data_IF_973831553223
#
_entry.id   IF_973831553223
#
_cell.length_a   1.000
_cell.length_b   1.000
_cell.length_c   1.000
_cell.angle_alpha   90.00
_cell.angle_beta   90.00
_cell.angle_gamma   90.00
#
_symmetry.space_group_name_H-M   'P 1'
#
loop_
_entity.id
_entity.type
_entity.pdbx_description
1 polymer ?
#
# COMPACT_ATOMS: atom_id res chain seq x y z
N UNK A 1 29.62 16.57 4.16
CA UNK A 1 30.32 17.60 4.35
C UNK A 1 31.68 17.42 3.46
N UNK A 2 31.74 18.12 2.46
CA UNK A 2 33.14 17.79 1.52
C UNK A 2 33.92 18.68 2.09
N UNK A 3 35.12 17.97 2.31
CA UNK A 3 35.96 19.46 2.91
C UNK A 3 36.85 20.25 1.48
N UNK A 4 36.75 21.02 1.57
CA UNK A 4 37.76 21.81 0.84
C UNK A 4 39.26 22.55 0.80
N UNK A 5 39.28 21.74 2.55
CA UNK A 5 41.21 22.16 2.77
C UNK A 5 40.92 21.40 3.72
N UNK A 6 41.35 20.19 3.34
CA UNK A 6 42.53 19.22 3.93
C UNK A 6 43.81 19.44 3.47
N UNK A 7 44.66 19.58 3.83
CA UNK A 7 45.98 19.46 3.70
C UNK A 7 46.97 17.92 3.50
N UNK A 8 47.43 17.80 2.67
CA UNK A 8 47.80 15.72 2.08
C UNK A 8 48.40 15.66 3.49
N UNK A 9 47.95 14.68 4.30
CA UNK A 9 49.05 13.53 5.49
C UNK A 9 48.30 13.65 6.25
N UNK A 10 47.52 14.16 7.57
CA UNK A 10 46.89 14.31 8.03
C UNK A 10 45.35 14.20 8.83
N UNK A 11 44.87 13.62 9.98
CA UNK A 11 43.49 14.30 10.12
C UNK A 11 43.42 15.82 10.42
N UNK A 12 42.74 16.94 9.94
CA UNK A 12 42.91 18.32 10.53
C UNK A 12 42.82 18.54 12.38
N UNK A 13 43.15 19.39 13.16
CA UNK A 13 42.54 19.70 14.31
C UNK A 13 41.48 19.19 14.87
N UNK A 14 41.24 20.03 13.51
CA UNK A 14 39.50 19.89 14.05
C UNK A 14 38.83 19.05 13.96
N UNK A 15 38.91 18.12 12.95
CA UNK A 15 38.46 16.92 12.61
C UNK A 15 38.51 15.74 13.85
N UNK A 16 39.75 16.00 14.57
CA UNK A 16 40.17 15.18 15.96
C UNK A 16 39.88 15.88 17.32
N UNK A 17 39.17 16.76 17.29
CA UNK A 17 38.75 17.72 17.76
C UNK A 17 37.40 16.76 18.17
N UNK A 18 36.83 16.97 16.85
CA UNK A 18 35.31 16.61 16.58
C UNK A 18 35.35 14.61 17.66
N UNK A 19 36.10 14.07 17.13
CA UNK A 19 35.92 12.43 17.05
C UNK A 19 36.54 12.13 18.47
N UNK A 20 37.31 13.30 19.11
CA UNK A 20 37.70 13.30 20.42
C UNK A 20 36.25 13.33 21.38
N UNK A 21 35.24 14.33 20.60
CA UNK A 21 34.05 14.96 21.18
C UNK A 21 33.11 14.35 21.26
N UNK A 22 33.17 13.27 20.36
CA UNK A 22 32.26 12.11 19.87
C UNK A 22 32.39 10.83 20.61
N UNK A 23 31.18 10.56 21.22
CA UNK A 23 31.03 9.25 21.62
C UNK A 23 31.02 7.40 21.00
N UNK A 24 30.50 7.78 20.28
CA UNK A 24 30.20 6.92 18.91
C UNK A 24 31.06 7.38 17.29
N UNK A 25 31.82 6.35 17.33
CA UNK A 25 31.59 6.50 15.48
C UNK A 25 31.17 5.62 14.35
N UNK A 26 30.08 6.01 13.84
CA UNK A 26 29.64 5.12 12.64
C UNK A 26 30.34 5.44 11.48
N UNK A 27 30.56 4.38 11.23
CA UNK A 27 31.17 4.06 9.74
C UNK A 27 30.30 3.63 8.79
N UNK A 28 29.96 4.68 7.45
CA UNK A 28 29.33 3.95 6.40
C UNK A 28 29.86 2.95 5.34
N UNK A 29 30.05 1.90 5.50
CA UNK A 29 30.76 0.74 4.60
C UNK A 29 30.12 0.98 2.96
N UNK A 30 31.16 0.64 2.37
CA UNK A 30 30.14 0.64 0.73
C UNK A 30 31.98 0.24 0.41
N UNK A 31 32.00 0.16 -0.91
CA UNK A 31 33.10 -0.11 -2.15
C UNK A 31 33.72 0.72 -1.61
N UNK A 32 33.24 2.48 -2.09
CA UNK A 32 33.77 3.22 -2.11
C UNK A 32 34.38 3.53 -0.96
N UNK A 33 33.90 3.68 0.53
CA UNK A 33 34.38 3.89 1.83
C UNK A 33 35.61 2.90 2.35
N UNK A 34 35.29 1.85 1.81
CA UNK A 34 36.72 0.33 2.33
C UNK A 34 37.88 1.30 1.13
N UNK A 35 37.75 1.60 -0.24
CA UNK A 35 39.20 2.72 -0.22
C UNK A 35 39.50 3.62 0.13
N UNK A 36 38.42 4.23 0.79
CA UNK A 36 38.92 5.77 1.06
C UNK A 36 39.96 5.79 2.37
N UNK A 37 41.13 6.55 2.12
CA UNK A 37 42.34 6.51 3.29
C UNK A 37 41.83 7.64 4.66
N UNK A 38 41.00 8.83 4.35
CA UNK A 38 40.47 9.25 5.02
C UNK A 38 39.81 8.42 6.41
N UNK A 39 38.78 7.76 5.87
CA UNK A 39 38.11 6.94 6.95
C UNK A 39 39.28 5.83 7.34
N UNK A 40 40.16 5.22 6.79
CA UNK A 40 41.14 4.58 7.32
C UNK A 40 41.54 5.26 8.83
N UNK A 41 41.35 6.76 8.66
CA UNK A 41 42.77 7.48 9.40
C UNK A 41 41.34 7.97 10.22
N UNK A 42 39.89 8.02 10.09
CA UNK A 42 39.06 8.43 11.23
C UNK A 42 39.33 6.88 12.15
N UNK A 43 38.77 5.59 11.81
CA UNK A 43 38.94 4.60 12.43
C UNK A 43 39.93 4.43 12.87
N UNK A 44 41.48 4.88 12.65
CA UNK A 44 42.59 4.10 13.65
C UNK A 44 42.52 5.52 14.81
N UNK A 45 42.60 6.50 13.99
CA UNK A 45 42.43 7.76 15.75
C UNK A 45 41.93 6.96 16.06
N UNK A 46 40.44 6.95 16.03
CA UNK A 46 39.15 6.43 17.44
C UNK A 46 39.72 5.30 17.52
N UNK A 47 39.85 4.71 17.23
CA UNK A 47 40.62 3.21 18.35
C UNK A 47 41.82 4.00 18.88
N UNK A 48 42.83 4.71 18.70
CA UNK A 48 43.48 5.18 19.58
C UNK A 48 43.03 5.85 20.71
N UNK A 49 41.80 6.47 20.95
CA UNK A 49 41.32 7.03 21.67
C UNK A 49 41.10 6.20 22.67
N UNK A 50 41.08 4.87 22.31
CA UNK A 50 40.74 3.27 23.07
C UNK A 50 39.36 3.32 23.31
N UNK A 51 38.49 3.91 22.44
CA UNK A 51 37.25 3.94 22.09
C UNK A 51 36.62 2.79 21.24
N UNK A 52 37.46 1.32 20.68
CA UNK A 52 37.33 0.67 19.55
C UNK A 52 35.57 0.02 19.49
N UNK A 53 35.08 -0.31 21.08
CA UNK A 53 33.65 -0.68 21.36
C UNK A 53 32.17 0.53 20.85
N UNK A 54 33.39 1.68 20.69
CA UNK A 54 32.05 2.52 20.24
C UNK A 54 32.60 2.89 18.81
N UNK A 55 32.49 2.14 18.11
CA UNK A 55 32.94 1.94 16.87
C UNK A 55 31.57 1.14 15.84
N UNK A 56 30.78 1.78 15.08
CA UNK A 56 30.03 0.88 14.84
C UNK A 56 29.93 0.97 13.18
N UNK A 57 29.90 -0.44 12.52
CA UNK A 57 29.68 -0.16 11.19
C UNK A 57 28.56 -0.37 10.61
N UNK A 58 28.01 0.06 9.75
CA UNK A 58 26.64 0.17 9.05
C UNK A 58 26.99 0.29 7.54
N UNK A 59 26.49 -0.74 6.87
CA UNK A 59 27.02 -1.21 5.89
C UNK A 59 25.93 -1.35 4.94
N UNK A 60 25.95 -0.25 3.92
CA UNK A 60 24.78 0.47 2.45
C UNK A 60 25.16 -0.16 1.69
N UNK A 61 26.50 -0.78 1.41
CA UNK A 61 26.86 -0.96 0.22
C UNK A 61 28.10 -2.41 -0.17
N UNK A 62 28.22 -3.19 -0.88
CA UNK A 62 28.85 -4.22 -1.31
C UNK A 62 29.15 -5.35 0.19
N UNK A 63 29.86 -6.11 -0.20
CA UNK A 63 30.32 -7.31 0.37
C UNK A 63 31.35 -7.13 1.62
N UNK A 64 30.87 -7.59 3.22
CA UNK A 64 31.76 -7.51 4.55
C UNK A 64 32.95 -8.97 3.86
N UNK A 65 34.20 -8.72 4.17
CA UNK A 65 35.14 -9.56 4.04
C UNK A 65 34.94 -9.98 2.53
N UNK A 66 35.00 -9.37 1.51
CA UNK A 66 34.80 -9.46 -0.13
C UNK A 66 36.13 -10.40 -0.58
N UNK A 67 36.60 -11.16 -1.01
CA UNK A 67 37.96 -11.36 -1.97
C UNK A 67 38.17 -10.59 -3.28
N UNK A 68 37.07 -9.80 -3.67
CA UNK A 68 36.89 -8.91 -4.73
C UNK A 68 36.96 -7.58 -3.88
N UNK A 69 38.42 -6.95 -4.48
CA UNK A 69 38.01 -5.23 -3.94
C UNK A 69 36.93 -4.40 -4.47
N UNK A 70 36.29 -4.67 -5.73
CA UNK A 70 35.21 -4.11 -6.23
C UNK A 70 34.09 -3.91 -5.41
N UNK A 71 33.49 -5.35 -4.16
CA UNK A 71 32.45 -5.20 -3.41
C UNK A 71 32.97 -5.39 -2.12
N UNK A 72 34.03 -5.38 -1.26
CA UNK A 72 34.52 -5.44 -0.03
C UNK A 72 34.06 -4.00 0.40
N UNK A 73 33.55 -4.04 1.39
CA UNK A 73 32.81 -2.88 2.14
C UNK A 73 33.62 -2.11 2.94
N UNK A 74 34.51 -3.14 3.87
CA UNK A 74 35.49 -2.47 5.13
C UNK A 74 36.56 -1.96 4.80
N UNK A 75 36.61 -1.31 5.06
CA UNK A 75 38.50 -0.31 4.95
C UNK A 75 39.69 -1.56 5.50
N UNK A 76 40.69 -1.40 4.63
CA UNK A 76 41.65 -2.56 5.30
C UNK A 76 42.18 -2.46 6.59
N UNK A 77 42.23 -0.81 7.01
CA UNK A 77 42.50 -0.75 8.60
C UNK A 77 41.79 -1.72 9.71
N UNK A 78 40.35 -1.63 9.41
CA UNK A 78 39.44 -2.44 10.02
C UNK A 78 40.07 -4.26 11.07
N UNK A 79 40.70 -4.86 9.19
CA UNK A 79 41.45 -6.31 9.89
C UNK A 79 42.88 -5.73 10.44
N UNK A 80 43.88 -4.68 10.03
CA UNK A 80 45.07 -4.95 10.59
C UNK A 80 45.09 -4.46 12.05
N UNK A 81 44.50 -3.63 12.54
CA UNK A 81 43.87 -3.05 13.76
C UNK A 81 43.28 -4.48 14.35
N UNK A 82 42.62 -5.75 13.75
CA UNK A 82 42.31 -6.94 14.55
C UNK A 82 41.06 -6.44 15.08
N UNK A 83 39.79 -5.77 14.83
CA UNK A 83 39.09 -5.22 15.37
C UNK A 83 37.94 -6.82 15.47
N UNK A 84 37.46 -6.35 16.12
CA UNK A 84 36.78 -7.56 16.79
C UNK A 84 35.34 -7.84 15.72
N UNK A 85 35.08 -9.30 14.93
CA UNK A 85 33.77 -8.97 14.16
C UNK A 85 32.74 -8.57 14.38
N UNK A 86 32.88 -7.33 14.37
CA UNK A 86 31.80 -6.31 14.40
C UNK A 86 31.25 -6.48 13.42
N UNK A 87 29.72 -7.34 13.54
CA UNK A 87 28.64 -7.72 13.32
C UNK A 87 27.98 -6.53 12.79
N UNK A 88 28.52 -5.16 11.83
CA UNK A 88 27.63 -4.32 10.98
C UNK A 88 26.62 -4.05 10.70
N UNK A 89 25.32 -3.19 10.88
CA UNK A 89 23.73 -3.91 10.48
C UNK A 89 24.11 -3.62 9.12
N UNK A 90 23.74 -4.28 8.57
CA UNK A 90 23.57 -4.14 7.08
C UNK A 90 22.10 -4.41 6.45
N UNK A 91 21.74 -3.29 5.45
CA UNK A 91 20.72 -3.43 5.61
C UNK A 91 20.23 -4.05 3.64
N UNK A 92 21.24 -4.94 3.10
CA UNK A 92 21.42 -6.29 2.20
C UNK A 92 20.92 -7.24 2.98
N UNK A 93 21.12 -7.45 4.05
CA UNK A 93 21.04 -8.70 4.71
C UNK A 93 19.09 -9.28 4.52
N UNK A 94 19.40 -10.51 3.74
CA UNK A 94 18.54 -10.86 3.35
C UNK A 94 17.35 -11.88 4.22
N UNK A 95 17.12 -11.47 5.44
CA UNK A 95 16.18 -12.26 6.68
C UNK A 95 14.81 -12.20 5.78
N UNK A 96 14.18 -11.17 5.64
CA UNK A 96 12.61 -11.22 5.52
C UNK A 96 12.95 -10.76 3.75
N UNK A 97 11.36 -11.41 3.65
CA UNK A 97 10.88 -11.52 1.68
C UNK A 97 11.15 -9.45 1.45
N UNK A 98 11.08 -8.77 2.26
CA UNK A 98 11.13 -7.67 1.80
C UNK A 98 11.65 -6.92 2.01
N UNK A 99 12.27 -6.25 1.40
CA UNK A 99 13.65 -5.00 1.53
C UNK A 99 13.80 -4.52 2.16
N UNK A 100 12.21 -3.53 2.13
CA UNK A 100 12.14 -2.72 3.31
C UNK A 100 12.21 -2.87 4.60
N UNK A 101 11.98 -4.20 5.22
CA UNK A 101 12.34 -4.88 6.55
C UNK A 101 13.24 -4.96 6.79
N UNK A 102 13.98 -5.46 5.94
CA UNK A 102 15.27 -5.52 6.28
C UNK A 102 16.24 -4.31 6.48
N UNK A 103 15.91 -3.31 5.86
CA UNK A 103 16.73 -1.95 5.60
C UNK A 103 16.03 -1.78 7.67
N UNK A 104 14.75 -1.45 7.84
CA UNK A 104 14.05 -1.19 9.21
C UNK A 104 14.86 -1.81 10.30
N UNK A 105 14.90 -3.27 9.79
CA UNK A 105 15.80 -4.20 11.10
C UNK A 105 16.98 -3.65 11.56
N UNK A 106 17.60 -3.17 10.22
CA UNK A 106 19.15 -2.65 10.20
C UNK A 106 19.64 -1.44 10.68
N UNK A 107 18.75 -0.57 10.37
CA UNK A 107 18.50 0.34 11.29
C UNK A 107 18.33 0.59 13.01
N UNK A 108 17.07 -0.61 13.11
CA UNK A 108 17.12 -0.64 14.76
C UNK A 108 17.88 -1.28 15.39
N UNK A 109 19.34 -2.23 14.68
CA UNK A 109 20.26 -3.18 14.72
C UNK A 109 21.22 -1.79 15.20
N UNK A 110 21.38 -0.85 14.02
CA UNK A 110 22.51 0.19 14.79
C UNK A 110 22.12 1.12 15.53
N UNK A 111 20.96 1.86 15.64
CA UNK A 111 20.30 2.09 16.95
C UNK A 111 20.34 1.54 18.72
N UNK A 112 20.10 0.21 18.40
CA UNK A 112 19.97 -0.72 19.88
C UNK A 112 21.91 -0.82 20.41
N UNK A 113 22.93 -0.95 19.43
CA UNK A 113 23.94 -0.30 19.50
C UNK A 113 24.58 0.62 20.03
N UNK A 114 24.08 1.82 19.52
CA UNK A 114 24.54 3.23 19.70
C UNK A 114 23.92 3.45 21.16
N UNK A 115 22.73 2.86 21.74
CA UNK A 115 22.29 3.12 23.23
C UNK A 115 22.55 1.87 24.10
N UNK A 116 23.12 1.14 23.81
CA UNK A 116 23.29 0.11 24.50
C UNK A 116 22.80 -0.83 25.03
N UNK A 117 21.45 -1.12 24.14
CA UNK A 117 20.10 -1.81 24.61
C UNK A 117 19.97 -2.85 23.62
N UNK A 118 19.53 -4.11 23.79
CA UNK A 118 18.79 -5.13 23.59
C UNK A 118 18.40 -5.11 22.47
N UNK A 119 18.86 -5.28 21.51
CA UNK A 119 17.96 -5.29 19.97
C UNK A 119 16.67 -6.03 20.10
N UNK A 120 16.53 -7.06 20.45
CA UNK A 120 15.53 -7.32 20.64
C UNK A 120 14.19 -6.98 21.26
N UNK A 121 14.49 -5.91 22.50
CA UNK A 121 13.77 -4.87 22.84
C UNK A 121 13.42 -3.74 22.62
N UNK A 122 13.83 -3.59 21.73
CA UNK A 122 13.39 -2.53 20.96
C UNK A 122 12.86 -2.68 19.15
N UNK A 123 13.15 -3.98 18.94
CA UNK A 123 12.92 -4.49 17.50
C UNK A 123 11.51 -4.72 17.92
N UNK A 124 10.85 -5.49 18.49
CA UNK A 124 9.77 -5.90 19.21
C UNK A 124 8.32 -5.04 19.39
N UNK A 125 9.15 -3.86 20.25
CA UNK A 125 8.50 -2.66 20.06
C UNK A 125 8.12 -1.55 18.69
N UNK A 126 9.46 -1.69 17.85
CA UNK A 126 8.98 -1.20 16.21
C UNK A 126 8.20 -2.33 15.70
N UNK A 127 8.42 -3.10 15.73
CA UNK A 127 7.52 -4.32 14.77
C UNK A 127 6.17 -3.91 15.44
N UNK A 128 5.54 -4.17 16.68
CA UNK A 128 4.02 -3.63 17.13
C UNK A 128 3.91 -2.16 16.74
N UNK A 129 4.38 -1.58 16.07
CA UNK A 129 4.24 -0.25 15.70
C UNK A 129 3.71 0.06 14.07
N UNK A 130 4.74 -0.84 13.54
CA UNK A 130 4.62 -1.30 11.91
C UNK A 130 3.50 -1.91 11.76
N UNK A 131 3.07 -3.12 12.45
CA UNK A 131 1.83 -4.22 12.52
C UNK A 131 0.81 -3.18 12.60
N UNK A 132 0.69 -2.68 13.53
CA UNK A 132 -0.59 -2.01 14.04
C UNK A 132 -1.02 -0.73 13.12
N UNK A 133 0.48 -0.19 12.83
CA UNK A 133 0.30 0.72 10.84
C UNK A 133 -0.61 0.15 10.21
N UNK A 134 0.10 -1.21 9.92
CA UNK A 134 -0.30 -1.97 8.37
C UNK A 134 -1.54 -2.18 8.32
N UNK A 135 -2.42 -2.51 10.12
CA UNK A 135 -3.96 -3.48 10.24
C UNK A 135 -4.70 -2.09 10.10
N UNK A 136 -4.31 -0.37 10.86
CA UNK A 136 -5.26 1.02 10.06
C UNK A 136 -5.55 0.66 8.99
N UNK A 137 -4.06 1.39 8.05
CA UNK A 137 -4.25 1.22 6.86
C UNK A 137 -5.02 0.06 6.10
N UNK A 138 -4.70 -1.38 6.44
CA UNK A 138 -6.08 -2.43 5.71
C UNK A 138 -7.22 -2.23 5.85
N UNK A 139 -7.59 -1.72 7.10
CA UNK A 139 -9.15 -1.50 7.59
C UNK A 139 -9.63 0.12 6.54
N UNK A 140 -8.95 0.80 6.74
CA UNK A 140 -9.21 2.34 6.24
C UNK A 140 -9.32 1.73 4.33
N UNK A 141 -9.02 0.86 4.08
CA UNK A 141 -8.84 0.78 2.26
C UNK A 141 -9.82 -0.62 2.58
N UNK A 142 -10.25 -1.27 3.21
CA UNK A 142 -11.26 -2.30 2.96
C UNK A 142 -12.88 -1.39 3.42
N UNK A 143 -12.69 -0.26 3.94
CA UNK A 143 -13.95 0.97 4.76
C UNK A 143 -13.96 1.28 3.31
N UNK A 144 -13.27 1.77 2.27
CA UNK A 144 -13.36 2.96 0.99
C UNK A 144 -13.66 2.11 0.42
N UNK A 145 -13.40 0.64 -0.16
CA UNK A 145 -13.37 -0.57 -1.36
C UNK A 145 -15.36 -0.95 -0.98
N UNK A 146 -15.23 -0.85 0.66
CA UNK A 146 -17.11 -1.21 0.68
C UNK A 146 -17.83 -0.07 0.27
N UNK A 147 -17.38 1.15 0.45
CA UNK A 147 -18.36 2.20 0.08
C UNK A 147 -18.06 2.15 -1.30
N UNK A 148 -17.41 1.90 -2.44
CA UNK A 148 -17.51 2.01 -3.01
C UNK A 148 -18.23 0.90 -4.08
N UNK A 149 -18.46 -0.10 -3.70
CA UNK A 149 -19.09 -0.93 -3.91
C UNK A 149 -20.69 -0.93 -3.90
N UNK A 150 -20.74 -0.18 -2.49
CA UNK A 150 -21.98 0.19 -1.97
C UNK A 150 -22.55 1.40 -3.10
N UNK A 151 -22.12 2.26 -3.49
CA UNK A 151 -22.68 3.49 -4.53
C UNK A 151 -22.12 2.72 -5.67
N UNK A 152 -21.62 1.86 -5.85
CA UNK A 152 -21.74 1.43 -7.24
C UNK A 152 -23.08 0.66 -7.13
N UNK A 153 -23.92 -0.60 -6.48
CA UNK A 153 -24.70 -1.38 -6.49
C UNK A 153 -25.76 -0.52 -6.40
N UNK A 154 -25.60 0.98 -5.57
CA UNK A 154 -26.75 1.65 -5.76
C UNK A 154 -27.06 2.25 -6.69
N UNK A 155 -26.33 2.32 -7.90
CA UNK A 155 -26.33 2.95 -8.86
C UNK A 155 -26.65 2.17 -10.34
N UNK A 156 -26.76 0.32 -10.01
CA UNK A 156 -26.90 -0.50 -10.66
C UNK A 156 -28.44 -0.17 -11.14
N UNK A 157 -28.90 -0.04 -12.68
CA UNK A 157 -30.35 0.17 -12.89
C UNK A 157 -30.89 -1.59 -12.84
N UNK A 158 -32.40 -1.65 -12.24
CA UNK A 158 -32.63 -2.50 -12.25
C UNK A 158 -33.87 -2.49 -13.41
N UNK A 159 -33.96 -4.16 -13.54
CA UNK A 159 -35.33 -4.64 -14.13
C UNK A 159 -36.57 -4.90 -13.33
N UNK A 160 -37.63 -4.44 -14.16
CA UNK A 160 -38.91 -4.56 -13.78
C UNK A 160 -39.68 -5.66 -14.10
N UNK A 161 -40.09 -7.03 -13.48
CA UNK A 161 -40.73 -7.84 -14.27
C UNK A 161 -42.30 -7.44 -13.75
N UNK A 162 -43.62 -6.92 -14.92
CA UNK A 162 -44.20 -7.04 -14.30
C UNK A 162 -45.76 -7.84 -15.26
N UNK A 163 -46.93 -8.26 -14.16
CA UNK A 163 -47.40 -9.89 -14.95
C UNK A 163 -48.85 -9.15 -14.42
N UNK A 164 -49.69 -9.10 -15.36
CA UNK A 164 -50.89 -8.52 -15.55
C UNK A 164 -52.07 -9.79 -15.55
N UNK A 165 -52.29 -9.60 -14.33
CA UNK A 165 -53.80 -11.29 -13.82
C UNK A 165 -54.93 -10.31 -14.52
N UNK A 166 -55.84 -11.27 -15.13
CA UNK A 166 -57.15 -11.15 -15.08
C UNK A 166 -57.89 -11.75 -14.47
N UNK A 167 -58.39 -10.35 -13.31
CA UNK A 167 -59.20 -10.93 -12.16
C UNK A 167 -60.83 -10.84 -12.39
N UNK A 168 -61.12 -10.61 -13.72
CA UNK A 168 -62.92 -10.36 -13.89
C UNK A 168 -63.40 -10.96 -14.70
N UNK A 169 -64.66 -12.31 -15.00
CA UNK A 169 -64.88 -12.06 -16.19
C UNK A 169 -63.85 -12.94 -17.37
N UNK A 170 -64.17 -14.34 -17.44
CA UNK A 170 -63.71 -14.59 -18.79
C UNK A 170 -64.80 -14.48 -19.66
N UNK A 171 -65.16 -13.73 -20.74
CA UNK A 171 -65.98 -13.31 -21.12
C UNK A 171 -66.21 -14.03 -23.02
N UNK A 172 -66.47 -15.37 -23.40
CA UNK A 172 -65.83 -16.28 -24.05
C UNK A 172 -66.00 -15.27 -25.72
N UNK A 173 -66.91 -14.55 -25.60
CA UNK A 173 -67.46 -13.49 -26.57
C UNK A 173 -66.39 -12.61 -27.24
N UNK A 174 -65.20 -12.60 -25.96
CA UNK A 174 -64.74 -11.74 -26.58
C UNK A 174 -63.55 -12.12 -27.54
N UNK A 175 -63.05 -10.74 -28.68
CA UNK A 175 -62.11 -11.35 -30.05
C UNK A 175 -60.52 -10.82 -28.72
N UNK A 176 -59.64 -12.33 -29.40
CA UNK A 176 -58.40 -12.77 -28.73
C UNK A 176 -58.00 -11.14 -28.42
N UNK A 177 -56.98 -10.56 -27.40
CA UNK A 177 -56.49 -9.54 -26.72
C UNK A 177 -55.67 -9.04 -28.11
N UNK A 178 -55.41 -8.45 -28.97
CA UNK A 178 -54.06 -7.90 -29.33
C UNK A 178 -53.11 -7.40 -29.01
N UNK A 179 -51.62 -7.27 -29.04
CA UNK A 179 -50.33 -7.22 -28.61
C UNK A 179 -50.70 -5.18 -27.92
N UNK A 180 -50.73 -5.08 -27.19
CA UNK A 180 -51.00 -4.10 -26.42
C UNK A 180 -49.56 -3.45 -25.96
N UNK A 181 -49.44 -2.26 -26.29
CA UNK A 181 -48.28 -1.37 -25.50
C UNK A 181 -48.24 -1.11 -24.32
N UNK A 182 -47.21 -1.34 -23.61
CA UNK A 182 -46.97 -0.88 -21.76
C UNK A 182 -46.22 0.05 -22.05
N UNK A 183 -46.86 1.22 -21.63
CA UNK A 183 -45.98 2.43 -21.03
C UNK A 183 -45.94 2.82 -19.69
N UNK A 184 -44.34 2.57 -19.06
CA UNK A 184 -43.90 2.64 -17.69
C UNK A 184 -43.59 4.51 -17.50
N UNK A 185 -44.22 5.02 -17.26
CA UNK A 185 -44.01 6.53 -16.93
C UNK A 185 -43.19 6.74 -15.13
N UNK A 186 -41.48 7.24 -15.63
CA UNK A 186 -40.96 7.59 -14.72
C UNK A 186 -41.05 9.15 -13.90
N UNK A 187 -41.89 9.92 -14.85
CA UNK A 187 -41.64 11.04 -14.51
C UNK A 187 -40.40 11.46 -15.59
N UNK A 188 -39.09 11.07 -15.48
CA UNK A 188 -38.18 11.97 -16.51
C UNK A 188 -38.20 10.97 -17.73
N UNK A 189 -38.45 9.34 -17.59
CA UNK A 189 -38.44 8.96 -18.59
C UNK A 189 -39.30 7.71 -19.14
N UNK A 190 -39.39 7.93 -19.92
CA UNK A 190 -41.12 6.92 -20.65
C UNK A 190 -40.54 5.97 -21.01
N UNK A 191 -40.67 4.46 -20.36
CA UNK A 191 -40.01 3.00 -20.84
C UNK A 191 -41.01 2.31 -21.52
N UNK A 192 -41.02 1.73 -22.69
CA UNK A 192 -42.15 1.11 -23.42
C UNK A 192 -41.95 -0.21 -23.79
N UNK A 193 -42.71 -1.25 -23.32
CA UNK A 193 -42.93 -2.23 -23.72
C UNK A 193 -43.96 -3.43 -24.44
N UNK A 194 -44.02 -4.49 -25.11
CA UNK A 194 -45.53 -5.01 -25.71
C UNK A 194 -45.48 -6.42 -24.47
N UNK A 195 -46.97 -5.93 -24.60
CA UNK A 195 -48.08 -6.97 -23.69
C UNK A 195 -48.24 -7.85 -24.59
N UNK A 196 -47.69 -9.25 -24.58
CA UNK A 196 -48.19 -9.93 -26.00
C UNK A 196 -49.57 -11.37 -25.97
N UNK A 197 -50.02 -11.15 -24.50
CA UNK A 197 -50.97 -11.90 -23.73
C UNK A 197 -51.46 -11.75 -23.13
N UNK A 198 -52.60 -11.75 -22.03
CA UNK A 198 -52.98 -11.46 -20.75
C UNK A 198 -52.06 -12.92 -20.28
N UNK A 199 -51.35 -13.17 -18.75
CA UNK A 199 -50.82 -13.84 -18.01
C UNK A 199 -49.58 -13.49 -18.69
N UNK A 200 -48.68 -13.24 -19.32
CA UNK A 200 -47.54 -13.08 -20.13
C UNK A 200 -46.50 -11.97 -18.80
N UNK A 201 -45.29 -12.03 -18.88
CA UNK A 201 -44.43 -11.06 -18.44
C UNK A 201 -44.27 -10.41 -19.28
N UNK A 202 -44.19 -9.11 -18.59
CA UNK A 202 -43.62 -7.63 -19.30
C UNK A 202 -42.26 -7.60 -18.60
N UNK A 203 -41.33 -7.32 -18.87
CA UNK A 203 -39.75 -6.47 -18.53
C UNK A 203 -39.35 -5.49 -19.05
N UNK A 204 -39.61 -4.43 -18.05
CA UNK A 204 -39.09 -3.11 -18.40
C UNK A 204 -37.63 -3.43 -18.02
N UNK A 205 -36.90 -2.97 -18.69
CA UNK A 205 -35.29 -3.06 -18.49
C UNK A 205 -34.53 -2.02 -18.27
N UNK A 206 -33.20 -1.79 -17.10
CA UNK A 206 -32.74 -0.18 -16.90
C UNK A 206 -33.15 0.77 -16.73
N UNK A 207 -34.18 0.31 -15.53
CA UNK A 207 -34.74 1.28 -14.86
C UNK A 207 -33.57 1.59 -13.70
N UNK A 208 -33.29 3.05 -13.51
CA UNK A 208 -32.70 3.65 -12.72
C UNK A 208 -32.68 3.24 -11.27
N UNK A 209 -32.06 2.96 -10.15
CA UNK A 209 -32.20 3.00 -9.02
C UNK A 209 -32.92 3.75 -8.67
N UNK A 210 -32.70 5.24 -8.51
CA UNK A 210 -33.23 6.23 -8.26
C UNK A 210 -35.31 6.38 -7.62
N UNK A 211 -35.88 5.49 -8.67
CA UNK A 211 -37.35 5.23 -8.43
C UNK A 211 -37.68 3.81 -7.77
N UNK A 212 -36.86 2.83 -7.10
CA UNK A 212 -36.60 1.78 -6.62
C UNK A 212 -37.75 2.84 -5.03
N UNK A 213 -38.45 1.73 -5.10
CA UNK A 213 -39.85 2.81 -3.83
C UNK A 213 -40.13 4.05 -4.47
N UNK A 214 -40.47 4.11 -5.58
CA UNK A 214 -41.61 5.41 -5.59
C UNK A 214 -42.68 4.91 -6.57
N UNK A 215 -43.73 6.19 -6.34
CA UNK A 215 -44.67 5.44 -7.24
C UNK A 215 -44.60 6.14 -8.73
N UNK A 216 -44.41 4.78 -9.45
CA UNK A 216 -44.86 4.85 -11.18
C UNK A 216 -46.03 4.61 -12.05
N UNK A 217 -45.86 5.32 -12.70
CA UNK A 217 -47.42 5.23 -13.44
C UNK A 217 -47.49 4.19 -14.77
N UNK A 218 -48.46 3.16 -14.27
CA UNK A 218 -48.67 2.39 -16.07
C UNK A 218 -49.64 2.54 -16.57
N UNK A 219 -49.89 2.72 -17.75
CA UNK A 219 -50.60 2.86 -19.04
C UNK A 219 -50.47 1.32 -19.78
N UNK A 220 -51.52 1.31 -20.20
CA UNK A 220 -51.83 0.23 -21.48
C UNK A 220 -52.72 1.43 -22.46
N UNK A 221 -52.05 1.59 -23.55
CA UNK A 221 -52.92 2.07 -24.71
C UNK A 221 -53.20 0.42 -25.67
N UNK A 222 -54.96 0.61 -25.22
CA UNK A 222 -55.77 -0.08 -25.64
C UNK A 222 -56.10 0.06 -26.78
N UNK A 223 -55.65 0.22 -28.02
CA UNK A 223 -56.36 0.16 -29.51
C UNK A 223 -57.63 -0.54 -29.33
N UNK A 224 -58.75 0.03 -29.91
CA UNK A 224 -60.06 -0.73 -30.16
C UNK A 224 -60.85 -1.24 -28.40
N UNK A 225 -61.05 -0.35 -27.92
CA UNK A 225 -62.27 -0.94 -27.24
C UNK A 225 -63.54 0.09 -28.00
N UNK A 226 -63.87 -0.44 -28.30
CA UNK A 226 -65.41 -0.21 -28.97
C UNK A 226 -66.10 -0.26 -27.82
N UNK A 227 -66.79 1.07 -27.45
CA UNK A 227 -67.97 1.13 -26.32
C UNK A 227 -68.93 0.42 -27.06
N UNK A 228 -69.92 -0.47 -26.50
CA UNK A 228 -71.26 -1.32 -26.98
C UNK A 228 -71.77 -0.10 -26.42
N UNK A 229 -72.81 1.00 -27.28
CA UNK A 229 -73.87 1.39 -26.38
C UNK A 229 -75.20 0.48 -26.27
#
# INVERSE_FOLDING_TARGET
>A
FAPTDIQPGGLTEELQERLKASRNLIVICSPHSAKSEWVGKEIEYFHQLGRTQDIHFFIVDGEPHSENPDTECFNPIVQNLGLPEILGANIHEKIFRWAWLNQERAYVQLVSKLLNVEFDTIWQRHKRQLIGKIIAWSISLLFVVSLLIGVYTMNQPIDVKIQLKETTYHNPALPPIQPTELVLDLKDEVKKSVLLAFDSAVVFKNIPHKYLNKEVYISANIRDFIPLD
#
